data_IF_815914364588
#
_entry.id   IF_815914364588
#
_cell.length_a   1.000
_cell.length_b   1.000
_cell.length_c   1.000
_cell.angle_alpha   90.00
_cell.angle_beta   90.00
_cell.angle_gamma   90.00
#
_symmetry.space_group_name_H-M   'P 1'
#
loop_
_entity.id
_entity.type
_entity.pdbx_description
1 polymer ?
#
# COMPACT_ATOMS: atom_id res chain seq x y z
N UNK A 1 16.87 -18.19 17.60
CA UNK A 1 16.21 -17.49 17.17
C UNK A 1 14.74 -17.65 18.18
N UNK A 2 14.61 -16.75 19.09
CA UNK A 2 13.00 -16.77 19.70
C UNK A 2 12.26 -16.46 18.69
N UNK A 3 10.98 -16.63 18.81
CA UNK A 3 9.91 -16.41 18.02
C UNK A 3 9.36 -14.49 18.27
N UNK A 4 9.77 -14.49 19.46
CA UNK A 4 10.02 -12.96 19.11
C UNK A 4 10.26 -11.74 18.71
N UNK A 5 11.61 -12.63 18.51
CA UNK A 5 13.12 -11.93 17.53
C UNK A 5 12.17 -12.59 16.16
N UNK A 6 12.15 -12.93 15.63
CA UNK A 6 11.15 -13.62 14.68
C UNK A 6 10.21 -12.98 14.34
N UNK A 7 9.27 -12.61 15.12
CA UNK A 7 7.73 -11.41 14.80
C UNK A 7 8.71 -9.93 14.51
N UNK A 8 9.65 -9.30 15.41
CA UNK A 8 9.93 -8.50 15.56
C UNK A 8 10.79 -8.00 14.08
N UNK A 9 11.79 -9.33 13.30
CA UNK A 9 11.99 -9.11 12.47
C UNK A 9 11.24 -8.71 11.22
N UNK A 10 10.22 -9.61 11.17
CA UNK A 10 8.93 -9.46 10.30
C UNK A 10 8.35 -8.48 10.27
N UNK A 11 8.22 -7.45 11.22
CA UNK A 11 7.54 -6.70 11.82
C UNK A 11 8.52 -5.00 10.82
N UNK A 12 10.01 -5.43 11.09
CA UNK A 12 10.80 -3.73 10.45
C UNK A 12 11.06 -4.16 9.30
N UNK A 13 10.78 -5.78 8.73
CA UNK A 13 10.68 -5.69 7.01
C UNK A 13 9.54 -5.21 6.18
N UNK A 14 8.00 -5.32 7.39
CA UNK A 14 7.26 -4.53 7.21
C UNK A 14 7.01 -2.71 7.09
N UNK A 15 7.60 -2.28 8.10
CA UNK A 15 8.14 -0.83 8.16
C UNK A 15 8.76 -0.36 6.96
N UNK A 16 9.69 -1.30 6.67
CA UNK A 16 10.92 -0.65 5.00
C UNK A 16 9.51 -0.45 3.58
N UNK A 17 9.13 -1.72 3.82
CA UNK A 17 7.94 -1.61 2.47
C UNK A 17 7.24 -0.83 2.98
N UNK A 18 6.94 -0.14 3.81
CA UNK A 18 5.74 0.94 4.25
C UNK A 18 6.42 2.36 4.01
N UNK A 19 7.71 2.32 4.65
CA UNK A 19 8.43 3.12 4.05
C UNK A 19 8.67 4.11 2.67
N UNK A 20 8.97 2.66 2.03
CA UNK A 20 8.96 2.48 0.45
C UNK A 20 8.24 3.12 -0.35
N UNK A 21 6.43 2.11 0.04
CA UNK A 21 5.34 2.67 -0.62
C UNK A 21 5.16 3.98 -0.19
N UNK A 22 4.84 4.47 1.40
CA UNK A 22 4.78 6.08 0.99
C UNK A 22 6.13 7.06 0.41
N UNK A 23 6.77 6.55 0.39
CA UNK A 23 7.87 7.32 -0.33
C UNK A 23 7.12 7.81 -2.05
N UNK A 24 6.79 6.40 -2.48
CA UNK A 24 6.41 6.19 -3.53
C UNK A 24 5.00 7.12 -4.27
N UNK A 25 4.65 6.87 -3.26
CA UNK A 25 2.69 8.10 -2.94
C UNK A 25 3.09 8.77 -2.92
N UNK A 26 4.00 9.94 -2.55
CA UNK A 26 4.33 10.85 -3.19
C UNK A 26 4.93 11.95 -4.41
N UNK A 27 5.21 10.76 -5.30
CA UNK A 27 6.45 10.51 -6.33
C UNK A 27 4.83 10.61 -7.41
N UNK A 28 4.08 9.52 -7.28
CA UNK A 28 2.97 9.07 -7.68
C UNK A 28 1.49 10.01 -7.93
N UNK A 29 1.40 10.64 -6.26
CA UNK A 29 0.40 11.36 -6.52
C UNK A 29 0.35 12.85 -6.69
N UNK A 30 1.93 13.41 -6.77
CA UNK A 30 1.79 14.98 -7.56
C UNK A 30 2.25 14.41 -9.02
N UNK A 31 2.25 13.46 -9.55
CA UNK A 31 2.65 13.07 -10.98
C UNK A 31 0.48 13.28 -11.17
N UNK A 32 -0.11 12.70 -10.85
CA UNK A 32 -1.39 12.83 -10.69
C UNK A 32 -2.13 14.19 -11.09
N UNK A 33 -1.92 14.75 -9.83
CA UNK A 33 -2.23 16.33 -9.36
C UNK A 33 -1.71 17.27 -10.49
N UNK A 34 -0.20 16.98 -11.46
CA UNK A 34 -0.22 17.80 -12.53
C UNK A 34 -0.74 17.51 -13.65
N UNK A 35 -1.43 15.95 -13.97
CA UNK A 35 -2.02 16.10 -15.07
C UNK A 35 -3.60 16.78 -14.98
N UNK A 36 -3.93 16.18 -13.65
CA UNK A 36 -5.37 17.16 -13.40
C UNK A 36 -5.11 18.99 -13.81
N UNK A 37 -3.90 19.10 -13.71
CA UNK A 37 -4.18 21.15 -13.62
C UNK A 37 -4.05 21.31 -15.23
N UNK A 38 -3.41 20.18 -16.02
CA UNK A 38 -3.68 20.76 -17.39
C UNK A 38 -5.16 20.08 -17.73
N UNK A 39 -6.66 19.98 -16.97
CA UNK A 39 -7.04 19.53 -17.71
C UNK A 39 -8.09 20.58 -17.72
N UNK A 40 -8.76 20.81 -19.06
CA UNK A 40 -10.07 21.53 -18.81
C UNK A 40 -11.33 21.17 -18.33
N UNK A 41 -11.82 21.06 -16.63
CA UNK A 41 -13.34 20.86 -16.32
C UNK A 41 -14.78 21.26 -16.64
N UNK A 42 -14.26 22.34 -17.82
CA UNK A 42 -15.49 22.63 -17.98
C UNK A 42 -16.17 21.50 -19.34
N UNK A 43 -15.32 20.51 -19.77
CA UNK A 43 -15.86 19.56 -20.90
C UNK A 43 -15.97 18.35 -20.17
N UNK A 44 -15.41 18.03 -18.88
CA UNK A 44 -15.59 16.73 -17.87
C UNK A 44 -15.07 16.97 -16.89
N UNK A 45 -16.45 16.46 -16.06
CA UNK A 45 -16.80 16.96 -14.43
C UNK A 45 -16.24 15.76 -13.75
N UNK A 46 -15.95 14.65 -14.22
CA UNK A 46 -15.59 13.46 -13.45
C UNK A 46 -14.20 13.87 -12.79
N UNK A 47 -14.23 13.04 -11.42
CA UNK A 47 -12.79 13.21 -10.38
C UNK A 47 -11.84 13.02 -11.23
N UNK A 48 -10.62 13.30 -10.72
CA UNK A 48 -9.96 13.54 -11.67
C UNK A 48 -8.64 12.97 -11.16
N UNK A 49 -7.61 12.55 -11.73
CA UNK A 49 -6.67 11.33 -11.52
C UNK A 49 -6.06 11.09 -10.28
N UNK A 50 -5.86 12.38 -9.33
CA UNK A 50 -5.60 12.31 -8.27
C UNK A 50 -6.30 11.93 -7.10
N UNK A 51 -8.23 12.43 -7.13
CA UNK A 51 -8.82 11.84 -6.45
C UNK A 51 -9.55 10.37 -6.37
N UNK A 52 -9.28 10.01 -7.74
CA UNK A 52 -9.22 8.09 -8.06
C UNK A 52 -8.25 8.02 -7.47
N UNK A 53 -7.15 8.10 -7.38
CA UNK A 53 -5.92 7.56 -6.95
C UNK A 53 -6.06 7.94 -5.74
N UNK A 54 -6.62 8.78 -5.05
CA UNK A 54 -6.22 8.70 -3.25
C UNK A 54 -7.64 7.80 -2.99
N UNK A 55 -8.53 8.06 -3.54
CA UNK A 55 -9.60 6.80 -3.05
C UNK A 55 -9.39 5.51 -3.29
N UNK A 56 -8.61 5.09 -4.50
CA UNK A 56 -8.20 3.87 -4.45
C UNK A 56 -7.05 3.39 -3.38
N UNK A 57 -6.38 4.48 -3.13
CA UNK A 57 -5.40 4.00 -2.31
C UNK A 57 -6.31 3.57 -0.48
N UNK A 58 -6.86 4.47 -0.49
CA UNK A 58 -7.75 4.44 0.68
C UNK A 58 -8.44 3.03 0.85
N UNK A 59 -9.40 3.08 -0.02
CA UNK A 59 -9.66 1.36 -0.20
C UNK A 59 -8.24 -0.11 -0.31
N UNK A 60 -7.71 -0.26 -0.80
CA UNK A 60 -6.17 -0.65 -0.74
C UNK A 60 -6.01 -0.97 0.78
N UNK A 61 -5.77 0.66 1.53
CA UNK A 61 -5.54 0.30 3.05
C UNK A 61 -6.00 -0.60 4.10
N UNK A 62 -7.70 -0.40 3.52
CA UNK A 62 -8.67 -1.29 4.22
C UNK A 62 -8.83 -2.63 3.84
N UNK A 63 -8.45 -3.28 2.09
CA UNK A 63 -8.15 -4.85 1.55
C UNK A 63 -7.02 -4.91 2.63
N UNK A 64 -6.32 -4.44 2.64
CA UNK A 64 -4.46 -4.73 3.02
C UNK A 64 -4.86 -5.57 4.40
N UNK A 65 -5.12 -4.44 5.48
CA UNK A 65 -5.24 -4.46 6.30
C UNK A 65 -6.41 -5.61 6.88
N UNK A 66 -7.75 -5.84 6.31
CA UNK A 66 -7.94 -7.11 6.97
C UNK A 66 -8.01 -8.08 5.76
N UNK A 67 -7.65 -8.12 4.63
CA UNK A 67 -6.73 -9.31 4.15
C UNK A 67 -6.09 -10.25 5.17
N UNK A 68 -4.45 -8.89 5.63
CA UNK A 68 -3.48 -9.43 6.21
C UNK A 68 -4.41 -9.91 7.58
N UNK A 69 -4.98 -9.73 8.10
CA UNK A 69 -5.67 -9.88 9.62
C UNK A 69 -6.08 -11.62 9.66
N UNK A 70 -6.64 -11.55 8.14
CA UNK A 70 -7.35 -12.68 7.75
C UNK A 70 -6.70 -13.90 7.25
N UNK A 71 -5.60 -13.66 6.76
CA UNK A 71 -4.12 -14.66 6.69
C UNK A 71 -3.86 -14.89 8.34
N UNK A 72 -3.55 -14.03 9.08
CA UNK A 72 -2.95 -14.44 10.65
C UNK A 72 -3.88 -15.05 11.55
N UNK A 73 -4.88 -15.33 10.88
CA UNK A 73 -6.24 -15.69 11.68
C UNK A 73 -5.86 -17.71 11.29
N UNK A 74 -4.59 -17.86 10.24
CA UNK A 74 -4.49 -19.41 10.09
C UNK A 74 -3.66 -19.96 11.44
N UNK A 75 -2.86 -18.75 12.11
CA UNK A 75 -2.14 -19.51 13.79
C UNK A 75 -2.96 -18.41 14.76
N UNK A 76 -4.39 -18.25 14.64
CA UNK A 76 -4.73 -17.61 15.50
C UNK A 76 -4.52 -17.34 17.21
N UNK A 77 -4.28 -17.20 17.71
CA UNK A 77 -4.10 -17.09 19.29
C UNK A 77 -2.51 -17.57 19.61
N UNK A 78 -1.91 -17.74 18.66
CA UNK A 78 -0.18 -18.23 18.56
C UNK A 78 0.65 -17.46 18.86
N UNK A 79 2.03 -17.59 19.37
CA UNK A 79 2.98 -17.00 18.64
C UNK A 79 3.78 -16.28 17.95
N UNK A 80 3.04 -17.31 16.96
CA UNK A 80 3.96 -17.23 14.95
C UNK A 80 2.36 -15.86 14.75
N UNK A 81 1.33 -15.61 15.04
CA UNK A 81 0.01 -14.93 14.07
C UNK A 81 1.04 -13.67 13.84
N UNK A 82 1.23 -12.99 14.57
CA UNK A 82 2.19 -11.53 14.20
C UNK A 82 2.92 -11.60 13.31
N UNK A 83 4.04 -13.06 13.16
CA UNK A 83 5.19 -12.60 11.77
C UNK A 83 3.77 -13.46 10.60
N UNK A 84 3.14 -13.98 10.70
CA UNK A 84 2.06 -14.57 8.98
C UNK A 84 1.75 -12.94 8.81
N UNK A 85 0.99 -11.92 9.53
CA UNK A 85 0.43 -10.62 9.71
C UNK A 85 1.74 -9.76 9.03
N UNK A 86 2.47 -9.59 9.63
CA UNK A 86 3.67 -8.80 9.28
C UNK A 86 4.08 -9.29 7.73
N UNK A 87 4.19 -10.50 7.56
CA UNK A 87 4.79 -11.06 5.86
C UNK A 87 3.72 -10.70 4.73
N UNK A 88 2.49 -10.87 5.16
CA UNK A 88 1.63 -10.65 4.20
C UNK A 88 1.38 -8.79 4.03
N UNK A 89 1.46 -8.06 5.29
CA UNK A 89 1.74 -6.88 5.01
C UNK A 89 3.21 -6.28 4.15
N UNK A 90 4.17 -7.05 4.58
CA UNK A 90 5.18 -6.59 3.14
C UNK A 90 5.08 -6.88 2.15
N UNK A 91 4.56 -7.99 1.64
CA UNK A 91 4.55 -8.64 0.46
C UNK A 91 3.11 -7.78 -0.49
N UNK A 92 2.21 -7.48 0.05
CA UNK A 92 1.13 -6.44 -0.31
C UNK A 92 1.44 -5.18 -0.82
N UNK A 93 2.46 -4.33 0.54
CA UNK A 93 2.92 -3.02 0.00
C UNK A 93 3.80 -3.23 -0.84
N UNK A 94 4.55 -4.10 -0.88
CA UNK A 94 5.43 -4.20 -1.96
C UNK A 94 5.26 -4.14 -3.43
N UNK A 95 3.88 -4.98 -3.70
CA UNK A 95 3.46 -5.31 -4.25
C UNK A 95 2.51 -3.73 -5.23
N UNK A 96 2.00 -2.97 -3.90
CA UNK A 96 1.55 -2.01 -4.25
C UNK A 96 2.43 -0.56 -4.76
N UNK A 97 3.58 -0.73 -4.26
CA UNK A 97 4.41 -0.03 -4.82
C UNK A 97 5.03 -0.06 -6.25
N UNK A 98 4.60 -1.49 -6.27
CA UNK A 98 5.12 -1.42 -7.87
C UNK A 98 3.86 -1.32 -8.65
N UNK A 99 2.91 -1.10 -8.42
CA UNK A 99 1.61 -1.14 -9.44
C UNK A 99 1.39 0.94 -9.09
N UNK A 100 2.51 1.67 -8.40
CA UNK A 100 2.12 3.19 -8.09
C UNK A 100 3.32 3.45 -9.18
N UNK A 101 4.55 3.11 -9.26
CA UNK A 101 5.53 3.28 -10.17
C UNK A 101 5.07 3.04 -11.15
N UNK A 102 4.25 1.91 -11.99
CA UNK A 102 3.85 1.49 -13.19
C UNK A 102 3.06 2.63 -13.62
N UNK A 103 1.88 3.12 -13.03
CA UNK A 103 1.08 4.05 -13.30
C UNK A 103 1.80 5.23 -13.75
N UNK A 104 3.15 5.71 -13.17
CA UNK A 104 3.54 6.99 -13.70
C UNK A 104 4.77 6.51 -15.15
N UNK A 105 4.54 4.96 -15.18
CA UNK A 105 6.05 4.79 -15.99
C UNK A 105 4.77 4.95 -17.58
N UNK A 106 3.32 4.89 -17.37
CA UNK A 106 2.61 4.75 -19.15
C UNK A 106 2.32 6.35 -19.25
N UNK A 107 3.09 7.43 -18.43
CA UNK A 107 2.20 8.84 -18.84
C UNK A 107 4.37 9.26 -19.33
#
# INVERSE_FOLDING_TARGET
>A
MAQFELNACAYQDYQRADAAMNAQWKITSARMKAIDADFDRTQDNRPGYFDTLLAAQRAWLTYRDQHCTGEGYTLRGGSAEPMVFSGCMTQLTEARTQQLKDLIEEY
#
